data_IF_763445468585
#
_entry.id   IF_763445468585
#
_cell.length_a   1.000
_cell.length_b   1.000
_cell.length_c   1.000
_cell.angle_alpha   90.00
_cell.angle_beta   90.00
_cell.angle_gamma   90.00
#
_symmetry.space_group_name_H-M   'P 1'
#
loop_
_entity.id
_entity.type
_entity.pdbx_description
1 polymer ?
#
# COMPACT_ATOMS: atom_id res chain seq x y z
N UNK A 1 43.88 31.47 -29.92
CA UNK A 1 42.59 30.64 -29.52
C UNK A 1 41.56 29.43 -30.44
N UNK A 2 41.65 28.89 -31.43
CA UNK A 2 41.16 28.23 -32.45
C UNK A 2 42.15 26.53 -32.04
N UNK A 3 42.94 26.77 -31.47
CA UNK A 3 43.99 25.64 -31.39
C UNK A 3 43.92 24.46 -30.29
N UNK A 4 43.30 25.66 -28.69
CA UNK A 4 42.74 24.50 -27.82
C UNK A 4 41.87 24.01 -28.13
N UNK A 5 40.80 24.65 -28.47
CA UNK A 5 39.32 23.56 -28.90
C UNK A 5 39.52 21.92 -29.56
N UNK A 6 40.36 22.51 -30.77
CA UNK A 6 40.02 20.94 -31.93
C UNK A 6 40.88 19.42 -30.91
N UNK A 7 42.05 19.87 -29.86
CA UNK A 7 42.48 19.14 -28.93
C UNK A 7 41.83 18.47 -28.20
N UNK A 8 40.85 19.32 -27.14
CA UNK A 8 40.01 19.00 -26.46
C UNK A 8 38.89 17.96 -27.09
N UNK A 9 38.13 18.58 -28.17
CA UNK A 9 37.25 17.82 -29.18
C UNK A 9 37.60 16.11 -29.38
N UNK A 10 38.76 16.20 -29.67
CA UNK A 10 39.56 14.99 -30.52
C UNK A 10 39.79 13.65 -28.95
N UNK A 11 40.41 14.57 -27.87
CA UNK A 11 40.72 14.03 -26.88
C UNK A 11 39.42 13.31 -25.89
N UNK A 12 38.28 14.22 -26.66
CA UNK A 12 36.63 13.79 -25.92
C UNK A 12 36.25 12.45 -27.08
N UNK A 13 36.44 12.72 -28.45
CA UNK A 13 35.78 11.78 -29.29
C UNK A 13 36.72 10.67 -29.40
N UNK A 14 37.84 10.51 -28.51
CA UNK A 14 38.68 9.35 -28.75
C UNK A 14 38.89 8.46 -27.22
N UNK A 15 38.92 9.49 -26.50
CA UNK A 15 37.80 8.64 -24.82
C UNK A 15 36.32 8.27 -25.39
N UNK A 16 35.67 8.83 -25.62
CA UNK A 16 34.03 8.26 -25.80
C UNK A 16 34.26 7.07 -26.64
N UNK A 17 35.02 6.51 -27.97
CA UNK A 17 35.25 5.35 -28.64
C UNK A 17 35.99 4.55 -27.78
N UNK A 18 36.79 4.70 -26.12
CA UNK A 18 37.57 3.57 -25.90
C UNK A 18 36.57 2.42 -25.40
N UNK A 19 36.88 0.81 -25.52
CA UNK A 19 36.14 0.03 -24.72
C UNK A 19 36.19 0.49 -23.73
N UNK A 20 37.24 1.51 -22.57
CA UNK A 20 36.30 1.51 -21.05
C UNK A 20 35.31 2.71 -21.54
N UNK A 21 34.91 3.76 -21.79
CA UNK A 21 33.94 4.74 -22.28
C UNK A 21 32.54 3.97 -22.38
N UNK A 22 32.81 2.72 -23.32
CA UNK A 22 31.64 1.70 -23.72
C UNK A 22 30.99 1.46 -22.81
N UNK A 23 32.33 0.47 -21.81
CA UNK A 23 31.56 -0.12 -20.69
C UNK A 23 31.09 0.56 -19.50
N UNK A 24 31.66 2.02 -19.48
CA UNK A 24 31.20 2.92 -18.13
C UNK A 24 29.55 3.26 -19.07
N UNK A 25 29.64 3.60 -20.39
CA UNK A 25 28.43 3.76 -20.52
C UNK A 25 26.95 2.54 -20.54
N UNK A 26 27.73 1.10 -20.94
CA UNK A 26 27.20 0.04 -20.61
C UNK A 26 26.47 -0.39 -18.88
N UNK A 27 27.45 -0.18 -18.36
CA UNK A 27 27.71 -0.09 -16.66
C UNK A 27 25.78 0.99 -16.67
N UNK A 28 26.53 2.46 -16.67
CA UNK A 28 25.20 2.99 -16.41
C UNK A 28 24.09 3.07 -17.22
N UNK A 29 24.01 2.69 -18.28
CA UNK A 29 22.51 1.91 -18.98
C UNK A 29 21.69 0.79 -18.19
N UNK A 30 22.89 -0.20 -17.96
CA UNK A 30 22.44 -1.70 -16.95
C UNK A 30 21.43 -0.90 -15.82
N UNK A 31 22.44 0.18 -14.86
CA UNK A 31 22.04 1.02 -13.52
C UNK A 31 20.27 1.41 -13.87
N UNK A 32 20.50 2.00 -14.98
CA UNK A 32 19.41 2.56 -15.20
C UNK A 32 18.20 1.78 -15.57
N UNK A 33 18.40 1.06 -16.31
CA UNK A 33 17.08 -0.26 -16.46
C UNK A 33 17.10 -1.22 -15.19
N UNK A 34 17.78 -1.11 -14.65
CA UNK A 34 17.77 -1.86 -13.11
C UNK A 34 16.86 -0.77 -12.62
N UNK A 35 17.29 0.37 -12.47
CA UNK A 35 16.67 1.55 -11.78
C UNK A 35 15.10 1.70 -12.09
N UNK A 36 14.91 1.53 -13.24
CA UNK A 36 13.13 1.46 -14.09
C UNK A 36 12.58 0.28 -13.50
N UNK A 37 13.27 -1.15 -13.46
CA UNK A 37 12.66 -2.43 -13.20
C UNK A 37 12.56 -2.37 -11.67
N UNK A 38 13.18 -1.74 -10.84
CA UNK A 38 13.14 -1.87 -9.16
C UNK A 38 11.89 -0.82 -9.57
N UNK A 39 11.68 0.27 -10.08
CA UNK A 39 10.42 1.52 -9.86
C UNK A 39 9.34 0.78 -10.52
N UNK A 40 9.12 0.16 -11.90
CA UNK A 40 8.06 -0.10 -12.40
C UNK A 40 7.76 -1.70 -12.18
N UNK A 41 8.55 -2.25 -11.75
CA UNK A 41 8.12 -3.70 -11.58
C UNK A 41 7.95 -3.69 -9.76
N UNK A 42 9.45 -3.78 -9.04
CA UNK A 42 9.72 -4.46 -7.61
C UNK A 42 8.53 -3.32 -6.41
N UNK A 43 8.19 -2.20 -7.13
CA UNK A 43 7.80 -1.06 -6.15
C UNK A 43 6.25 -1.38 -6.09
N UNK A 44 5.49 -1.68 -7.54
CA UNK A 44 3.97 -2.28 -7.71
C UNK A 44 3.97 -3.64 -7.00
N UNK A 45 5.03 -4.26 -7.37
CA UNK A 45 4.78 -5.91 -6.68
C UNK A 45 4.33 -5.62 -5.80
N UNK A 46 5.52 -5.07 -4.81
CA UNK A 46 5.34 -4.93 -3.10
C UNK A 46 4.26 -4.09 -2.66
N UNK A 47 3.88 -3.04 -3.24
CA UNK A 47 2.77 -1.64 -2.91
C UNK A 47 1.42 -2.37 -3.50
N UNK A 48 1.32 -2.98 -4.55
CA UNK A 48 -0.35 -3.43 -5.08
C UNK A 48 -0.56 -4.93 -4.97
N UNK A 49 0.38 -5.69 -3.88
CA UNK A 49 -0.03 -6.29 -3.27
C UNK A 49 -1.37 -6.99 -2.08
N UNK A 50 -1.76 -6.07 -1.77
CA UNK A 50 -3.10 -5.97 -1.09
C UNK A 50 -4.41 -6.35 -2.47
N UNK A 51 -4.59 -7.72 -1.91
CA UNK A 51 -5.84 -8.28 -2.18
C UNK A 51 -7.12 -7.50 -1.71
N UNK A 52 -8.02 -6.97 -2.77
CA UNK A 52 -9.39 -6.41 -2.74
C UNK A 52 -10.33 -7.49 -1.91
N UNK A 53 -10.80 -6.72 -0.91
CA UNK A 53 -12.03 -7.46 -0.01
C UNK A 53 -13.05 -6.79 -0.07
N UNK A 54 -14.28 -7.50 -0.31
CA UNK A 54 -15.49 -6.79 0.30
C UNK A 54 -16.08 -6.95 2.14
N UNK A 55 -16.39 -5.58 2.36
CA UNK A 55 -16.75 -5.94 3.50
C UNK A 55 -17.84 -6.36 3.90
N UNK A 56 -18.12 -7.57 4.62
CA UNK A 56 -19.38 -7.81 5.11
C UNK A 56 -20.39 -7.21 5.95
N UNK A 57 -21.58 -7.19 5.87
CA UNK A 57 -22.27 -6.52 6.88
C UNK A 57 -21.94 -7.27 8.57
N UNK A 58 -21.76 -6.26 9.50
CA UNK A 58 -21.73 -7.03 10.55
C UNK A 58 -22.76 -6.24 11.71
N UNK A 59 -23.52 -5.42 11.22
CA UNK A 59 -24.52 -4.78 12.09
C UNK A 59 -25.30 -5.80 12.51
N UNK A 60 -25.69 -5.29 13.84
CA UNK A 60 -26.94 -6.21 14.68
C UNK A 60 -25.94 -7.44 15.37
N UNK A 61 -24.38 -7.59 14.92
CA UNK A 61 -23.63 -9.19 15.61
C UNK A 61 -23.04 -8.26 17.38
N UNK A 62 -22.46 -9.58 18.09
CA UNK A 62 -21.83 -8.37 18.85
C UNK A 62 -20.25 -8.45 18.57
N UNK A 63 -19.87 -7.66 19.33
CA UNK A 63 -18.16 -7.19 18.80
C UNK A 63 -17.46 -8.06 18.52
N UNK A 64 -17.67 -9.51 19.20
CA UNK A 64 -16.96 -10.56 19.38
C UNK A 64 -16.86 -10.93 18.17
N UNK A 65 -18.35 -11.32 17.58
CA UNK A 65 -19.15 -12.12 16.65
C UNK A 65 -18.44 -11.51 15.01
N UNK A 66 -18.54 -10.17 15.30
CA UNK A 66 -18.26 -9.17 14.23
C UNK A 66 -16.69 -9.07 14.05
N UNK A 67 -15.77 -9.10 15.30
CA UNK A 67 -14.41 -9.24 14.73
C UNK A 67 -13.69 -10.40 14.72
N UNK A 68 -14.67 -11.87 14.95
CA UNK A 68 -14.02 -13.13 13.99
C UNK A 68 -13.91 -12.69 12.49
N UNK A 69 -15.73 -12.76 11.82
CA UNK A 69 -15.54 -12.29 10.76
C UNK A 69 -14.87 -10.99 10.09
N UNK A 70 -14.86 -10.80 10.78
CA UNK A 70 -13.92 -9.31 9.58
C UNK A 70 -12.16 -10.20 9.98
N UNK A 71 -12.01 -11.07 10.91
CA UNK A 71 -10.93 -11.61 10.45
C UNK A 71 -10.77 -12.25 10.17
N UNK A 72 -11.36 -13.11 9.55
CA UNK A 72 -11.25 -14.48 8.95
C UNK A 72 -11.60 -13.86 6.94
N UNK A 73 -11.81 -12.57 7.09
CA UNK A 73 -11.41 -11.91 5.34
C UNK A 73 -9.97 -11.15 5.09
N UNK A 74 -9.35 -11.28 6.68
CA UNK A 74 -7.76 -10.09 6.78
C UNK A 74 -8.19 -8.71 6.84
N UNK A 75 -9.65 -9.01 7.49
CA UNK A 75 -10.07 -7.18 7.74
C UNK A 75 -9.80 -6.69 9.55
N UNK A 76 -9.63 -6.00 9.74
CA UNK A 76 -9.25 -5.41 11.40
C UNK A 76 -10.30 -4.72 11.92
N UNK A 77 -11.11 -5.35 12.80
CA UNK A 77 -11.86 -4.92 13.32
C UNK A 77 -11.70 -3.96 14.24
N UNK A 78 -11.82 -2.57 14.61
CA UNK A 78 -11.79 -1.60 15.39
C UNK A 78 -12.58 -1.27 16.28
N UNK A 79 -12.70 -0.82 17.60
CA UNK A 79 -13.26 -0.02 18.30
C UNK A 79 -13.86 0.79 18.45
N UNK A 80 -14.95 1.61 17.92
CA UNK A 80 -15.64 2.98 17.34
C UNK A 80 -16.47 3.66 18.17
N UNK A 81 -17.17 4.61 18.09
CA UNK A 81 -17.85 5.40 19.35
C UNK A 81 -18.73 4.39 20.14
N UNK A 82 -19.17 4.40 21.06
CA UNK A 82 -20.28 4.10 21.94
C UNK A 82 -21.22 4.95 22.43
N UNK A 83 -22.04 3.94 21.44
CA UNK A 83 -23.64 4.59 21.17
C UNK A 83 -24.48 4.05 22.39
N UNK A 84 -25.02 4.89 22.96
CA UNK A 84 -26.28 4.52 24.09
C UNK A 84 -27.46 4.45 23.39
N UNK A 85 -28.43 3.04 22.96
CA UNK A 85 -29.33 2.61 22.27
C UNK A 85 -30.08 1.60 23.67
N UNK A 86 -31.01 2.12 24.28
CA UNK A 86 -31.68 1.24 25.02
C UNK A 86 -32.67 -0.18 24.04
N UNK A 87 -32.89 0.39 23.06
CA UNK A 87 -33.53 -1.03 22.18
C UNK A 87 -32.51 -2.13 21.82
N UNK A 88 -31.23 -2.02 22.01
CA UNK A 88 -30.19 -3.07 21.46
C UNK A 88 -30.15 -3.93 22.60
N UNK A 89 -29.73 -5.11 22.35
CA UNK A 89 -27.92 -5.74 23.54
C UNK A 89 -26.77 -4.82 23.53
N UNK A 90 -26.65 -4.97 25.07
CA UNK A 90 -25.23 -4.66 25.18
C UNK A 90 -23.84 -5.04 24.48
N UNK A 91 -23.19 -4.03 24.07
CA UNK A 91 -21.90 -4.59 23.03
C UNK A 91 -22.61 -4.94 21.78
N UNK A 92 -23.54 -4.82 21.63
CA UNK A 92 -24.40 -4.70 19.54
C UNK A 92 -23.29 -3.75 18.75
N UNK A 93 -23.08 -4.03 17.66
CA UNK A 93 -22.47 -2.76 16.47
C UNK A 93 -23.78 -2.41 15.91
N UNK A 94 -23.76 -1.39 16.11
CA UNK A 94 -25.09 -0.99 15.26
C UNK A 94 -24.44 0.00 14.46
N UNK A 95 -23.31 0.06 13.98
CA UNK A 95 -22.77 0.89 12.69
C UNK A 95 -21.18 0.35 12.38
N UNK A 96 -20.77 0.37 11.36
CA UNK A 96 -19.40 -0.32 10.71
C UNK A 96 -18.90 1.19 9.81
N UNK A 97 -17.66 1.41 9.77
CA UNK A 97 -17.22 2.38 8.59
C UNK A 97 -15.61 1.59 8.43
N UNK A 98 -15.65 0.92 7.18
CA UNK A 98 -16.19 0.97 5.83
C UNK A 98 -17.50 0.72 6.00
N UNK A 99 -18.55 0.77 5.26
CA UNK A 99 -20.37 0.31 4.96
C UNK A 99 -20.11 -1.04 4.02
N UNK A 100 -21.28 -1.75 4.29
CA UNK A 100 -21.23 -3.20 3.49
C UNK A 100 -20.80 -3.10 2.51
N UNK A 101 -20.66 -3.84 1.67
CA UNK A 101 -20.16 -4.39 0.22
C UNK A 101 -19.13 -3.52 -0.06
N UNK A 102 -18.46 -2.45 0.94
CA UNK A 102 -17.25 -1.76 0.69
C UNK A 102 -15.92 -2.58 -0.14
N UNK A 103 -15.46 -1.96 -1.31
CA UNK A 103 -14.08 -2.79 -1.75
C UNK A 103 -12.92 -2.40 -0.93
N UNK A 104 -12.39 -2.88 -0.54
CA UNK A 104 -11.38 -2.53 0.89
C UNK A 104 -9.67 -3.45 0.37
N UNK A 105 -8.54 -2.32 0.65
CA UNK A 105 -8.02 -3.43 0.51
C UNK A 105 -7.58 -4.69 1.79
N UNK A 106 -7.01 -5.81 1.76
CA UNK A 106 -7.14 -6.38 2.55
C UNK A 106 -5.80 -5.27 4.28
N UNK A 107 -5.72 -6.36 5.22
CA UNK A 107 -6.14 -4.99 6.56
C UNK A 107 -6.20 -3.65 6.60
N UNK A 108 -7.11 -3.93 6.02
CA UNK A 108 -8.04 -2.46 6.13
C UNK A 108 -8.67 -2.78 7.72
N UNK A 109 -8.64 -1.53 8.41
CA UNK A 109 -9.22 -1.32 9.82
C UNK A 109 -10.80 -0.69 9.56
N UNK A 110 -11.81 -2.00 10.38
CA UNK A 110 -13.44 -1.54 10.34
C UNK A 110 -13.21 -1.13 11.90
N UNK A 111 -14.18 0.01 12.05
CA UNK A 111 -14.98 0.82 12.80
C UNK A 111 -15.62 0.68 12.86
N UNK A 112 -16.16 -0.44 14.31
CA UNK A 112 -17.25 -0.65 14.73
C UNK A 112 -17.89 0.03 16.00
N UNK A 113 -19.31 0.84 16.06
CA UNK A 113 -19.60 1.67 16.62
C UNK A 113 -20.91 0.18 17.32
N UNK A 114 -20.29 0.73 18.58
CA UNK A 114 -21.21 -0.63 19.40
C UNK A 114 -21.97 -0.02 20.74
N UNK A 115 -22.82 -0.68 21.22
CA UNK A 115 -23.44 -0.46 22.67
C UNK A 115 -22.66 -0.26 23.53
N UNK A 116 -22.19 1.13 24.31
CA UNK A 116 -21.94 1.56 25.35
C UNK A 116 -21.55 -0.39 26.21
N UNK A 117 -20.40 -0.88 26.54
CA UNK A 117 -20.36 -2.14 27.77
C UNK A 117 -20.18 -1.69 29.01
N UNK A 118 -21.19 -1.93 29.48
CA UNK A 118 -21.13 -1.38 31.16
C UNK A 118 -19.61 -2.64 31.14
N UNK A 119 -18.09 -2.11 31.25
CA UNK A 119 -17.25 -2.91 31.72
C UNK A 119 -17.01 -2.64 33.58
N UNK A 120 -17.89 -4.00 34.48
CA UNK A 120 -17.52 -3.91 35.67
C UNK A 120 -16.13 -4.34 36.19
#
# INVERSE_FOLDING_TARGET
MKHLTSSMLEKTFSALRSPFAIKLYLLFATLMVLFLLLDKVVMPLYVRGGKVVVVPDVSGKSFEEAEQQLRELGLVAKRGYEIYDPKKKLGTVLSQNPLPQSKVKQGRSVYLSSTRHSAK
#
